data_IF_342607477725
#
_entry.id   IF_342607477725
#
_cell.length_a   1.000
_cell.length_b   1.000
_cell.length_c   1.000
_cell.angle_alpha   90.00
_cell.angle_beta   90.00
_cell.angle_gamma   90.00
#
_symmetry.space_group_name_H-M   'P 1'
#
loop_
_entity.id
_entity.type
_entity.pdbx_description
1 polymer ?
#
# COMPACT_ATOMS: atom_id res chain seq x y z
N UNK A 1 26.96 -26.94 28.43
CA UNK A 1 27.50 -25.74 27.76
C UNK A 1 25.52 -25.83 27.50
N UNK A 2 25.62 -24.19 27.51
CA UNK A 2 24.02 -24.08 27.04
C UNK A 2 24.14 -24.04 25.15
N UNK A 3 22.86 -24.37 24.28
CA UNK A 3 22.52 -24.71 23.09
C UNK A 3 23.05 -23.03 22.79
N UNK A 4 23.05 -23.07 21.61
CA UNK A 4 22.78 -21.75 20.65
C UNK A 4 21.46 -21.36 20.98
N UNK A 5 21.21 -20.47 20.83
CA UNK A 5 19.82 -19.73 20.72
C UNK A 5 19.41 -19.82 19.77
N UNK A 6 18.62 -20.68 19.27
CA UNK A 6 17.81 -20.50 17.63
C UNK A 6 17.28 -18.82 17.37
N UNK A 7 17.79 -18.35 16.30
CA UNK A 7 17.21 -17.19 16.00
C UNK A 7 15.65 -16.54 16.56
N UNK A 8 15.17 -15.86 17.30
CA UNK A 8 14.00 -15.55 17.46
C UNK A 8 13.28 -15.21 16.15
N UNK A 9 11.96 -16.13 16.06
CA UNK A 9 10.93 -15.11 14.98
C UNK A 9 10.79 -13.74 14.88
N UNK A 10 11.19 -13.13 15.68
CA UNK A 10 11.48 -11.82 15.91
C UNK A 10 12.34 -10.81 14.99
N UNK A 11 13.31 -11.49 15.05
CA UNK A 11 14.31 -11.16 14.41
C UNK A 11 15.25 -11.48 13.06
N UNK A 12 15.96 -11.13 12.45
CA UNK A 12 16.59 -11.22 11.25
C UNK A 12 18.09 -10.95 11.20
N UNK A 13 18.66 -12.52 11.35
CA UNK A 13 19.84 -12.47 10.97
C UNK A 13 20.74 -11.83 9.85
N UNK A 14 21.52 -10.81 9.82
CA UNK A 14 22.45 -10.62 8.71
C UNK A 14 23.43 -11.11 8.03
N UNK A 15 23.60 -11.28 7.04
CA UNK A 15 24.48 -12.07 6.49
C UNK A 15 26.21 -12.16 7.12
N UNK A 16 26.47 -11.03 7.68
CA UNK A 16 27.39 -10.22 8.19
C UNK A 16 27.64 -9.54 9.47
N UNK A 17 25.83 -9.64 10.14
CA UNK A 17 26.06 -8.95 11.30
C UNK A 17 25.27 -9.18 12.23
N UNK A 18 25.02 -8.38 13.28
CA UNK A 18 23.78 -8.50 14.38
C UNK A 18 22.13 -8.71 13.79
N UNK A 19 21.49 -9.73 14.43
CA UNK A 19 20.24 -9.83 14.21
C UNK A 19 19.47 -8.37 14.01
N UNK A 20 18.60 -8.10 13.28
CA UNK A 20 17.67 -6.75 13.28
C UNK A 20 16.34 -6.48 13.48
N UNK A 21 15.73 -6.46 14.39
CA UNK A 21 14.55 -6.12 14.83
C UNK A 21 13.66 -6.74 13.54
N UNK A 22 12.63 -7.40 13.16
CA UNK A 22 11.59 -7.58 12.05
C UNK A 22 10.03 -6.77 12.66
N UNK A 23 9.84 -5.78 12.14
CA UNK A 23 8.57 -5.13 12.40
C UNK A 23 7.23 -6.19 12.37
N UNK A 24 7.09 -7.02 10.95
CA UNK A 24 6.59 -8.29 10.81
C UNK A 24 7.32 -9.33 10.31
N UNK A 25 6.62 -10.59 10.99
CA UNK A 25 8.14 -11.72 10.81
C UNK A 25 7.37 -12.62 9.47
N UNK A 26 7.89 -13.00 8.55
CA UNK A 26 7.80 -13.82 7.79
C UNK A 26 6.52 -14.83 7.64
N UNK A 27 6.90 -15.60 8.77
CA UNK A 27 5.65 -16.56 9.33
C UNK A 27 4.43 -15.53 9.45
N UNK A 28 4.51 -14.59 10.33
CA UNK A 28 3.07 -13.81 10.60
C UNK A 28 2.27 -13.42 9.08
N UNK A 29 2.94 -12.68 8.36
CA UNK A 29 2.88 -12.75 6.99
C UNK A 29 2.20 -13.63 5.95
N UNK A 30 2.64 -15.00 6.20
CA UNK A 30 2.01 -16.03 5.66
C UNK A 30 0.69 -16.87 6.09
N UNK A 31 0.38 -16.25 7.86
CA UNK A 31 -0.58 -16.61 8.03
C UNK A 31 -1.49 -15.94 7.54
N UNK A 32 -2.03 -14.60 7.66
CA UNK A 32 -2.80 -13.33 7.23
C UNK A 32 -3.05 -13.49 5.74
N UNK A 33 -1.98 -13.53 4.88
CA UNK A 33 -2.22 -13.99 3.27
C UNK A 33 -2.99 -15.70 3.18
N UNK A 34 -2.56 -16.80 4.27
CA UNK A 34 -3.54 -17.74 3.86
C UNK A 34 -5.44 -17.79 4.64
N UNK A 35 -5.03 -16.86 5.42
CA UNK A 35 -6.59 -16.92 6.11
C UNK A 35 -7.40 -16.21 5.32
N UNK A 36 -8.60 -17.16 4.87
CA UNK A 36 -9.79 -16.91 3.64
C UNK A 36 -10.57 -15.34 4.57
N UNK A 37 -10.65 -15.50 5.82
CA UNK A 37 -11.31 -14.25 5.99
C UNK A 37 -10.56 -13.28 6.41
N UNK A 38 -9.20 -12.61 6.67
CA UNK A 38 -8.06 -11.69 6.56
C UNK A 38 -8.15 -11.51 4.88
N UNK A 39 -8.30 -12.75 4.34
CA UNK A 39 -7.98 -11.60 2.63
C UNK A 39 -9.36 -11.44 2.11
N UNK A 40 -10.43 -12.06 2.74
CA UNK A 40 -12.06 -11.44 2.25
C UNK A 40 -12.13 -10.18 2.58
N UNK A 41 -11.84 -9.30 3.76
CA UNK A 41 -11.77 -8.27 4.78
C UNK A 41 -10.65 -7.13 3.88
N UNK A 42 -10.15 -7.80 3.43
CA UNK A 42 -8.76 -6.95 2.35
C UNK A 42 -9.33 -7.16 0.93
N UNK A 43 -9.97 -7.70 0.49
CA UNK A 43 -10.53 -7.40 -0.95
C UNK A 43 -12.23 -6.77 -1.05
N UNK A 44 -12.37 -6.47 0.11
CA UNK A 44 -13.78 -5.83 0.46
C UNK A 44 -13.51 -4.08 0.54
N UNK A 45 -12.24 -4.48 0.70
CA UNK A 45 -12.01 -2.71 0.80
C UNK A 45 -10.76 -2.06 -0.07
N UNK A 46 -11.23 -2.74 -1.32
CA UNK A 46 -10.74 -2.07 -2.65
C UNK A 46 -11.72 -2.25 -4.05
N UNK A 47 -11.97 -0.85 -4.78
CA UNK A 47 -12.86 -0.79 -5.83
C UNK A 47 -11.67 -1.89 -6.89
N UNK A 48 -11.98 -2.65 -6.93
CA UNK A 48 -10.97 -3.26 -8.26
C UNK A 48 -11.96 -2.77 -9.29
N UNK A 49 -11.11 -2.60 -10.72
CA UNK A 49 -10.82 -1.80 -11.83
C UNK A 49 -10.09 -2.60 -12.81
N UNK A 50 -10.02 -2.52 -14.38
CA UNK A 50 -9.15 -3.33 -14.92
C UNK A 50 -7.82 -3.41 -14.25
N UNK A 51 -6.94 -4.02 -14.54
CA UNK A 51 -5.58 -4.31 -14.55
C UNK A 51 -4.56 -3.18 -14.85
N UNK A 52 -5.18 -2.53 -15.83
CA UNK A 52 -4.15 -1.44 -16.67
C UNK A 52 -4.96 -0.13 -15.43
N UNK A 53 -5.54 0.02 -14.89
CA UNK A 53 -6.15 0.76 -13.76
C UNK A 53 -5.79 0.56 -12.35
N UNK A 54 -5.92 1.92 -11.96
CA UNK A 54 -5.90 1.97 -10.47
C UNK A 54 -6.36 1.03 -9.29
N UNK A 55 -6.38 0.55 -8.37
CA UNK A 55 -7.58 -0.28 -7.62
C UNK A 55 -7.65 0.68 -5.80
N UNK A 56 -8.65 1.43 -6.33
CA UNK A 56 -8.11 2.07 -5.39
C UNK A 56 -9.23 1.46 -3.78
N UNK A 57 -7.97 2.21 -2.75
CA UNK A 57 -8.73 1.58 -1.20
C UNK A 57 -9.23 2.59 -0.77
N UNK A 58 -10.53 1.73 -0.38
CA UNK A 58 -11.97 2.14 0.04
C UNK A 58 -11.78 2.21 1.82
N UNK A 59 -10.84 2.47 2.40
CA UNK A 59 -10.68 2.42 3.84
C UNK A 59 -9.52 3.31 4.83
N UNK A 60 -8.88 3.39 5.93
CA UNK A 60 -8.08 3.86 6.73
C UNK A 60 -6.67 4.28 5.69
N UNK A 61 -7.07 5.50 5.81
CA UNK A 61 -5.81 6.06 5.04
C UNK A 61 -4.93 6.76 5.94
N UNK A 62 -3.14 6.69 5.52
CA UNK A 62 -2.39 7.36 6.92
C UNK A 62 -1.92 8.75 6.47
N UNK A 63 -1.30 9.45 7.44
CA UNK A 63 -1.09 11.02 7.23
C UNK A 63 -0.36 10.65 5.85
N UNK A 64 0.92 9.60 5.70
CA UNK A 64 1.55 9.53 4.45
C UNK A 64 0.74 9.45 3.00
N UNK A 65 -0.46 9.09 3.24
CA UNK A 65 -1.14 8.99 1.90
C UNK A 65 -1.51 7.56 1.33
N UNK A 66 -0.95 6.69 2.07
CA UNK A 66 -0.92 5.43 1.64
C UNK A 66 -1.98 5.03 2.42
N UNK A 67 -2.89 3.57 1.81
CA UNK A 67 -4.30 2.83 2.56
C UNK A 67 -3.88 2.06 4.00
N UNK A 68 -4.23 1.94 5.02
CA UNK A 68 -3.05 1.21 5.78
C UNK A 68 -4.57 -0.05 6.39
N UNK A 69 -4.18 -1.18 6.64
CA UNK A 69 -4.93 -2.32 6.58
C UNK A 69 -4.55 -3.19 8.21
N UNK A 70 -5.47 -3.16 8.67
CA UNK A 70 -5.45 -4.40 9.92
C UNK A 70 -5.76 -5.45 9.59
N UNK A 71 -4.80 -6.39 9.48
CA UNK A 71 -4.51 -7.56 9.47
C UNK A 71 -5.18 -8.55 10.53
N UNK A 72 -4.66 -8.36 11.68
CA UNK A 72 -5.02 -8.83 13.01
C UNK A 72 -4.72 -7.84 14.14
N UNK A 73 -5.82 -8.00 15.21
CA UNK A 73 -5.53 -7.42 16.51
C UNK A 73 -4.55 -7.64 17.16
N UNK A 74 -3.07 -7.76 17.66
CA UNK A 74 -2.13 -8.17 18.30
C UNK A 74 -1.39 -7.55 19.33
N UNK A 75 -1.75 -8.52 20.91
CA UNK A 75 -1.32 -7.88 21.46
C UNK A 75 -0.46 -7.65 21.91
N UNK A 76 -0.28 -5.82 23.13
CA UNK A 76 0.88 -4.78 23.50
C UNK A 76 0.40 -3.82 23.02
N UNK A 77 0.96 -2.48 23.16
CA UNK A 77 0.88 -1.30 22.68
C UNK A 77 1.26 -0.92 21.38
N UNK A 78 1.64 -1.57 20.14
CA UNK A 78 2.03 -1.38 19.37
C UNK A 78 1.16 -1.36 18.12
N UNK A 79 1.07 -0.98 17.35
CA UNK A 79 0.35 -1.22 16.08
C UNK A 79 0.73 -2.54 15.12
N UNK A 80 1.30 -3.68 15.54
CA UNK A 80 2.19 -5.01 15.30
C UNK A 80 1.31 -5.65 14.12
N UNK A 81 0.12 -5.47 14.11
CA UNK A 81 -1.29 -6.13 12.84
C UNK A 81 -1.34 -5.20 11.86
N UNK A 82 -1.32 -3.85 12.01
CA UNK A 82 -1.59 -2.67 11.09
C UNK A 82 -0.52 -2.65 9.80
N UNK A 83 -0.56 -2.85 8.64
CA UNK A 83 0.20 -2.39 7.52
C UNK A 83 -0.07 -1.42 6.35
N UNK A 84 0.53 -1.22 5.60
CA UNK A 84 0.54 -0.52 4.38
C UNK A 84 -0.54 -1.84 3.41
N UNK A 85 -1.83 -0.95 2.77
CA UNK A 85 -2.56 -1.33 2.25
C UNK A 85 -1.77 -2.55 0.54
N UNK A 86 -1.14 -1.01 0.14
CA UNK A 86 -0.40 -1.75 -1.28
C UNK A 86 0.89 -2.71 -1.02
N UNK A 87 1.07 -3.12 -0.02
CA UNK A 87 2.36 -4.07 0.47
C UNK A 87 1.48 -5.36 0.90
N UNK A 88 0.59 -5.29 1.44
CA UNK A 88 -0.56 -6.34 1.68
C UNK A 88 -1.29 -6.93 -0.13
N UNK A 89 -1.54 -6.19 -0.62
CA UNK A 89 -1.99 -6.17 -2.17
C UNK A 89 -0.90 -6.91 -2.37
N UNK A 90 0.25 -6.51 -3.09
CA UNK A 90 1.31 -7.15 -3.48
C UNK A 90 1.82 -8.52 -2.79
N UNK A 91 2.17 -8.80 -1.63
CA UNK A 91 1.94 -9.99 -1.08
C UNK A 91 1.20 -10.82 -1.37
N UNK A 92 -0.23 -10.44 -1.43
CA UNK A 92 -1.07 -11.66 -1.32
C UNK A 92 -1.56 -11.94 -3.11
N UNK A 93 -0.32 -10.99 -3.92
CA UNK A 93 -0.75 -11.68 -4.89
C UNK A 93 1.01 -12.36 -5.61
N UNK A 94 2.10 -11.86 -5.20
CA UNK A 94 3.17 -12.77 -5.34
C UNK A 94 3.84 -13.72 -4.14
N UNK A 95 2.95 -13.83 -2.97
CA UNK A 95 3.43 -13.91 -1.70
C UNK A 95 4.62 -13.54 -1.05
N UNK A 96 5.22 -13.95 0.12
CA UNK A 96 5.53 -13.33 1.10
C UNK A 96 7.11 -13.00 1.33
N UNK A 97 7.40 -11.55 1.16
CA UNK A 97 8.56 -11.02 0.86
C UNK A 97 9.56 -11.35 2.16
N UNK A 98 10.32 -11.89 2.18
CA UNK A 98 11.12 -12.88 3.15
C UNK A 98 11.84 -12.16 4.08
N UNK A 99 12.10 -10.60 3.46
CA UNK A 99 12.90 -9.33 4.04
C UNK A 99 12.57 -7.82 3.78
N UNK A 100 11.47 -7.67 4.97
CA UNK A 100 10.56 -6.48 5.10
C UNK A 100 11.54 -5.75 6.25
N UNK A 101 12.81 -5.26 6.36
CA UNK A 101 13.70 -4.97 7.34
C UNK A 101 13.24 -3.05 7.39
N UNK A 102 13.78 -2.54 7.89
CA UNK A 102 14.27 -0.59 7.97
C UNK A 102 15.62 -0.69 8.23
N UNK A 103 16.65 -2.23 8.12
CA UNK A 103 17.90 -1.91 9.00
C UNK A 103 18.94 -1.61 7.83
N UNK A 104 18.29 -0.77 6.11
CA UNK A 104 19.61 -0.27 5.61
C UNK A 104 18.90 0.18 4.12
N UNK A 105 19.55 1.00 3.49
CA UNK A 105 19.49 1.64 2.14
C UNK A 105 19.07 0.84 1.43
N UNK A 106 19.23 -0.70 1.37
CA UNK A 106 19.09 -1.60 -0.08
C UNK A 106 17.72 -2.64 0.92
N UNK A 107 17.36 -2.16 1.51
CA UNK A 107 15.86 -3.65 1.50
C UNK A 107 14.73 -2.71 0.82
N UNK A 108 14.01 -3.97 0.30
CA UNK A 108 12.88 -3.76 -0.64
C UNK A 108 11.96 -2.71 -0.46
N UNK A 109 11.82 -1.96 -1.50
CA UNK A 109 10.53 -1.26 -1.02
C UNK A 109 9.66 -1.35 -2.38
N UNK A 110 8.38 -1.13 -2.29
CA UNK A 110 7.27 -1.39 -3.19
C UNK A 110 7.41 0.28 -4.12
N UNK A 111 7.45 0.62 -5.23
CA UNK A 111 7.69 1.34 -5.99
C UNK A 111 6.30 1.57 -6.80
N UNK A 112 5.55 2.69 -6.73
CA UNK A 112 4.49 2.61 -7.58
C UNK A 112 4.78 3.23 -8.95
N UNK A 113 4.27 2.31 -10.02
CA UNK A 113 4.43 2.83 -11.51
C UNK A 113 3.40 3.65 -11.61
N UNK A 114 2.24 4.26 -10.96
CA UNK A 114 1.20 4.81 -11.65
C UNK A 114 1.39 6.49 -10.39
N UNK A 115 2.20 6.31 -9.14
CA UNK A 115 2.28 7.00 -8.23
C UNK A 115 0.88 7.69 -7.41
N UNK A 116 0.13 6.65 -7.56
CA UNK A 116 -1.31 6.88 -6.52
C UNK A 116 -1.26 6.01 -5.31
N UNK A 117 -1.12 7.10 -4.34
CA UNK A 117 -0.89 6.56 -2.72
C UNK A 117 -1.96 5.43 -2.50
N UNK A 118 -3.28 5.75 -2.39
CA UNK A 118 -4.22 4.77 -2.47
C UNK A 118 -4.31 3.85 -3.22
N UNK A 119 -3.77 3.48 -4.65
CA UNK A 119 -3.39 2.25 -5.83
C UNK A 119 -2.92 1.35 -4.62
N UNK A 120 -3.87 -0.21 -4.88
CA UNK A 120 -3.29 -1.12 -4.18
C UNK A 120 -3.28 -2.67 -5.07
N UNK A 121 -2.99 -1.76 -6.55
CA UNK A 121 -3.73 -2.70 -8.20
C UNK A 121 -1.83 -3.45 -7.94
N UNK A 122 -1.65 -4.94 -7.74
CA UNK A 122 -0.56 -5.84 -7.98
C UNK A 122 0.56 -4.96 -8.87
N UNK A 123 -0.19 -5.32 -10.54
CA UNK A 123 0.12 -4.66 -11.47
C UNK A 123 1.12 -3.64 -11.81
N UNK A 124 0.56 -2.37 -11.13
CA UNK A 124 1.07 -0.82 -10.62
C UNK A 124 1.79 -0.85 -9.51
N UNK A 125 2.88 -2.04 -8.83
CA UNK A 125 3.39 -1.99 -7.90
C UNK A 125 5.13 -2.54 -8.45
N UNK A 126 6.10 -2.52 -8.00
CA UNK A 126 7.32 -3.21 -8.45
C UNK A 126 8.37 -3.15 -7.01
N UNK A 127 8.89 -4.46 -6.71
CA UNK A 127 10.12 -4.08 -6.04
C UNK A 127 11.35 -3.92 -6.23
N UNK A 128 11.63 -2.64 -5.61
CA UNK A 128 12.73 -1.71 -6.35
C UNK A 128 13.26 -1.20 -4.59
N UNK A 129 14.27 0.29 -4.67
CA UNK A 129 15.13 -0.01 -3.98
C UNK A 129 14.45 1.61 -3.48
N UNK A 130 14.92 2.08 -2.27
CA UNK A 130 14.86 3.59 -1.47
C UNK A 130 15.13 4.66 -2.61
N UNK A 131 16.48 4.02 -3.10
CA UNK A 131 17.09 5.05 -4.28
C UNK A 131 16.40 5.21 -5.27
N UNK A 132 16.34 3.90 -6.21
CA UNK A 132 15.08 3.69 -7.20
C UNK A 132 13.83 4.66 -7.22
N UNK A 133 12.59 4.32 -6.25
CA UNK A 133 12.13 5.13 -5.75
C UNK A 133 12.09 6.66 -5.82
N UNK A 134 13.22 7.23 -5.11
CA UNK A 134 13.33 8.54 -4.68
C UNK A 134 13.88 8.93 -6.79
N UNK A 135 14.41 8.40 -7.65
CA UNK A 135 14.87 8.81 -8.76
C UNK A 135 13.60 8.47 -9.82
N UNK A 136 12.71 7.65 -9.40
CA UNK A 136 11.58 7.74 -10.10
C UNK A 136 10.39 9.08 -9.74
N UNK A 137 9.86 9.01 -8.70
CA UNK A 137 9.73 10.07 -7.94
C UNK A 137 10.49 11.45 -8.27
N UNK A 138 11.17 11.84 -8.45
CA UNK A 138 12.13 12.88 -8.81
C UNK A 138 11.87 13.46 -10.31
N UNK A 139 12.22 11.81 -11.36
CA UNK A 139 11.01 12.42 -12.81
C UNK A 139 9.86 12.55 -12.83
N UNK A 140 9.06 12.21 -12.24
CA UNK A 140 7.51 12.40 -11.97
C UNK A 140 6.97 13.36 -11.34
N UNK A 141 7.43 14.09 -10.25
CA UNK A 141 6.88 14.62 -9.19
C UNK A 141 6.33 16.25 -10.01
N UNK A 142 6.97 16.48 -10.96
CA UNK A 142 6.24 17.91 -11.86
C UNK A 142 5.49 17.31 -12.97
N UNK A 143 4.86 16.77 -12.79
CA UNK A 143 3.48 16.07 -13.92
C UNK A 143 2.58 17.07 -13.52
N UNK A 144 2.06 17.78 -14.06
CA UNK A 144 0.94 19.17 -13.43
C UNK A 144 -0.74 18.45 -13.79
N UNK A 145 -0.37 16.72 -14.55
CA UNK A 145 -1.97 15.96 -14.59
C UNK A 145 -1.41 14.56 -13.87
N UNK A 146 -0.42 14.70 -13.19
CA UNK A 146 -0.24 13.52 -12.09
C UNK A 146 -0.74 13.24 -11.05
N UNK A 147 -0.89 11.98 -10.46
CA UNK A 147 -1.90 11.83 -9.08
C UNK A 147 -0.62 12.89 -8.42
N UNK A 148 0.45 12.81 -8.52
CA UNK A 148 1.58 13.94 -7.55
C UNK A 148 1.25 15.54 -7.64
N UNK A 149 0.65 15.85 -8.14
CA UNK A 149 0.34 17.12 -8.28
C UNK A 149 -0.97 17.55 -7.96
N UNK A 150 -1.59 16.49 -7.29
CA UNK A 150 -2.66 16.61 -6.34
C UNK A 150 -2.78 17.59 -5.33
N UNK A 151 -3.39 18.68 -5.16
CA UNK A 151 -2.66 20.09 -4.19
C UNK A 151 -4.09 19.71 -2.86
N UNK A 152 -4.51 19.04 -2.76
CA UNK A 152 -5.07 18.29 -1.91
C UNK A 152 -3.91 17.46 -0.31
N UNK A 153 -2.90 17.35 -1.38
CA UNK A 153 -1.77 16.40 -0.58
C UNK A 153 -2.17 14.79 -0.40
N UNK A 154 -1.28 14.37 0.04
CA UNK A 154 -1.24 12.72 -0.21
C UNK A 154 -2.01 11.73 0.65
N UNK A 155 -2.31 12.31 1.47
CA UNK A 155 -3.60 11.72 1.73
C UNK A 155 -5.47 11.82 1.78
N UNK A 156 -5.27 13.27 1.13
CA UNK A 156 -6.84 13.86 0.91
C UNK A 156 -6.81 13.45 -0.56
N UNK A 157 -5.99 13.00 -1.34
CA UNK A 157 -6.82 12.67 -3.17
C UNK A 157 -7.22 11.10 -2.59
N UNK A 158 -6.36 10.05 -2.38
CA UNK A 158 -7.01 8.24 -2.11
C UNK A 158 -8.46 8.87 -1.03
N UNK A 159 -8.38 9.55 -0.51
CA UNK A 159 -10.14 9.73 0.07
C UNK A 159 -11.35 9.85 -0.28
N UNK A 160 -10.80 11.54 -0.74
CA UNK A 160 -11.59 11.98 -1.97
C UNK A 160 -12.42 10.48 -3.19
N UNK A 161 -11.29 10.11 -3.81
CA UNK A 161 -11.53 8.77 -4.19
C UNK A 161 -12.88 7.93 -3.74
N UNK A 162 -12.29 7.93 -2.30
CA UNK A 162 -12.63 6.42 -1.80
C UNK A 162 -14.12 6.86 -1.34
N UNK A 163 -14.25 8.55 -0.63
CA UNK A 163 -15.67 8.64 -0.83
C UNK A 163 -16.79 8.72 -2.26
N UNK A 164 -15.83 9.13 -3.30
CA UNK A 164 -17.07 9.24 -4.39
C UNK A 164 -17.06 7.62 -5.10
N UNK A 165 -16.05 6.85 -4.46
CA UNK A 165 -16.70 5.42 -5.02
C UNK A 165 -17.94 4.95 -4.19
N UNK A 166 -17.46 5.25 -2.70
CA UNK A 166 -18.75 4.87 -1.89
C UNK A 166 -20.19 5.25 -2.02
N UNK A 167 -19.89 6.72 -2.41
CA UNK A 167 -21.33 7.71 -2.82
C UNK A 167 -21.85 6.59 -4.10
N UNK A 168 -21.41 6.71 -5.09
CA UNK A 168 -21.85 5.51 -6.09
C UNK A 168 -22.49 4.31 -5.83
N UNK A 169 -21.72 3.28 -5.04
CA UNK A 169 -21.83 2.12 -4.74
C UNK A 169 -23.35 2.30 -3.67
N UNK A 170 -23.38 3.46 -2.91
CA UNK A 170 -24.44 3.36 -2.19
C UNK A 170 -25.55 3.88 -2.73
N UNK A 171 -25.20 4.65 -3.69
CA UNK A 171 -26.26 4.99 -4.33
C UNK A 171 -26.72 3.80 -5.96
N UNK A 172 -26.50 2.66 -5.66
CA UNK A 172 -26.73 1.60 -6.29
C UNK A 172 -26.10 1.89 -7.99
N UNK A 173 -25.22 2.76 -8.60
CA UNK A 173 -24.87 3.52 -9.80
C UNK A 173 -24.28 2.12 -10.47
N UNK A 174 -24.38 1.99 -11.74
CA UNK A 174 -23.52 1.58 -12.53
C UNK A 174 -21.87 1.53 -12.20
N UNK A 175 -21.30 0.68 -13.13
CA UNK A 175 -19.74 0.40 -12.73
C UNK A 175 -18.93 2.38 -13.61
N UNK A 176 -19.74 2.37 -14.46
CA UNK A 176 -19.24 3.81 -15.34
C UNK A 176 -19.75 5.04 -15.20
N UNK A 177 -21.30 4.85 -14.15
CA UNK A 177 -21.70 6.41 -13.52
C UNK A 177 -20.51 5.93 -12.17
N UNK A 178 -19.97 5.34 -11.66
CA UNK A 178 -18.90 5.18 -10.51
C UNK A 178 -16.96 5.72 -11.22
N UNK A 179 -17.24 5.23 -12.06
CA UNK A 179 -16.04 5.36 -13.46
C UNK A 179 -15.83 6.95 -13.34
N UNK A 180 -16.74 7.64 -13.89
CA UNK A 180 -17.11 9.46 -14.05
C UNK A 180 -17.17 9.87 -12.77
N UNK A 181 -17.48 9.26 -11.47
CA UNK A 181 -17.26 10.05 -10.02
C UNK A 181 -15.45 9.76 -9.79
N UNK A 182 -15.15 9.15 -9.53
CA UNK A 182 -13.64 8.24 -9.86
C UNK A 182 -12.46 9.72 -10.75
N UNK A 183 -13.37 9.79 -11.95
CA UNK A 183 -12.39 10.82 -12.54
C UNK A 183 -12.88 12.37 -11.77
N UNK A 184 -13.88 12.78 -11.68
CA UNK A 184 -14.29 14.09 -11.31
C UNK A 184 -13.57 13.95 -9.93
N UNK A 185 -13.54 13.66 -8.91
CA UNK A 185 -12.70 13.54 -7.74
C UNK A 185 -11.00 13.75 -8.05
N UNK A 186 -10.36 12.81 -9.16
CA UNK A 186 -8.98 13.14 -9.34
C UNK A 186 -8.73 14.49 -10.03
N UNK A 187 -9.71 15.17 -10.81
CA UNK A 187 -9.59 15.83 -11.79
C UNK A 187 -9.87 17.30 -10.61
N UNK A 188 -10.34 17.03 -9.55
CA UNK A 188 -10.72 18.22 -8.79
C UNK A 188 -9.93 18.40 -7.37
N UNK A 189 -8.88 17.54 -7.66
CA UNK A 189 -7.42 17.53 -6.90
C UNK A 189 -6.17 18.19 -8.14
N UNK A 190 -6.53 18.07 -8.93
CA UNK A 190 -5.34 18.95 -10.03
C UNK A 190 -5.31 20.65 -9.71
N UNK A 191 -4.17 20.86 -9.68
CA UNK A 191 -3.90 22.41 -9.95
C UNK A 191 -4.49 23.57 -11.05
N UNK A 192 -4.86 24.39 -10.89
CA UNK A 192 -5.74 24.89 -12.17
C UNK A 192 -4.53 25.14 -12.75
N UNK A 193 -4.25 24.95 -14.59
CA UNK A 193 -3.78 24.89 -15.48
C UNK A 193 -3.97 25.60 -16.27
N UNK A 194 -3.70 26.87 -16.45
CA UNK A 194 -3.87 28.18 -17.14
C UNK A 194 -3.25 27.83 -18.75
N UNK A 195 -3.61 27.04 -19.27
CA UNK A 195 -3.25 26.66 -20.64
C UNK A 195 -4.01 28.28 -21.79
#
# INVERSE_FOLDING_TARGET
MPAPNSPSDTEQLALLGTPQPVKVPAQLWRSWLTDPLIAARFKAKRYRRSERLCCPWLAAVSSTGHGSFRAASLPGRSRRGTVPAHLFAFQLEHGVIPRLGWSGADDPVLCHRCDSHGCTNPAHLRLGTAAENRAEWARRHRNPTGPLADVRGAARRPRAIAAAIRAGLAAGEDPRAIEERIHTAEDAGLPFTLW
#
